data_IF_898391905739
#
_entry.id   IF_898391905739
#
_cell.length_a   1.000
_cell.length_b   1.000
_cell.length_c   1.000
_cell.angle_alpha   90.00
_cell.angle_beta   90.00
_cell.angle_gamma   90.00
#
_symmetry.space_group_name_H-M   'P 1'
#
loop_
_entity.id
_entity.type
_entity.pdbx_description
1 polymer ?
#
# COMPACT_ATOMS: atom_id res chain seq x y z
N UNK A 1 -51.08 -80.80 55.16
CA UNK A 1 -51.57 -79.90 56.35
C UNK A 1 -51.39 -78.77 55.57
N UNK A 2 -52.75 -77.92 56.71
CA UNK A 2 -53.61 -77.86 55.48
C UNK A 2 -54.34 -75.84 55.47
N UNK A 3 -55.11 -75.98 54.77
CA UNK A 3 -56.02 -75.05 54.51
C UNK A 3 -56.53 -73.30 54.67
N UNK A 4 -57.25 -72.69 53.54
CA UNK A 4 -58.20 -72.03 53.62
C UNK A 4 -58.25 -71.27 52.59
N UNK A 5 -59.56 -71.97 52.33
CA UNK A 5 -60.86 -71.12 50.96
C UNK A 5 -61.22 -69.49 52.11
N UNK A 6 -62.05 -68.78 51.03
CA UNK A 6 -62.95 -68.59 49.76
C UNK A 6 -63.66 -67.45 49.50
N UNK A 7 -63.99 -67.51 48.63
CA UNK A 7 -65.33 -66.94 47.44
C UNK A 7 -65.53 -65.59 48.31
N UNK A 8 -65.85 -64.04 47.60
CA UNK A 8 -67.05 -63.60 47.36
C UNK A 8 -66.56 -62.78 46.04
N UNK A 9 -67.36 -62.90 44.84
CA UNK A 9 -68.54 -62.45 44.76
C UNK A 9 -69.08 -60.81 44.99
N UNK A 10 -69.11 -60.08 43.99
CA UNK A 10 -69.66 -58.75 43.64
C UNK A 10 -70.17 -58.18 42.31
N UNK A 11 -71.26 -58.41 41.58
CA UNK A 11 -72.05 -57.09 40.98
C UNK A 11 -71.43 -56.09 39.85
N UNK A 12 -72.05 -56.22 38.75
CA UNK A 12 -72.66 -55.66 37.43
C UNK A 12 -72.40 -54.09 37.81
N UNK A 13 -71.95 -52.92 37.14
CA UNK A 13 -72.54 -51.69 36.33
C UNK A 13 -72.25 -51.76 34.81
N UNK A 14 -73.40 -51.53 33.86
CA UNK A 14 -72.99 -51.47 32.50
C UNK A 14 -72.88 -50.04 32.14
N UNK A 15 -72.09 -49.61 31.15
CA UNK A 15 -72.70 -48.20 30.59
C UNK A 15 -72.33 -48.86 29.08
N UNK A 16 -72.45 -47.52 28.63
CA UNK A 16 -73.40 -47.69 27.14
C UNK A 16 -72.24 -46.95 26.09
N UNK A 17 -71.72 -47.28 25.25
CA UNK A 17 -71.77 -46.75 23.46
C UNK A 17 -70.51 -45.12 23.28
N UNK A 18 -69.53 -45.32 22.45
CA UNK A 18 -69.20 -44.28 21.77
C UNK A 18 -68.66 -45.00 20.42
N UNK A 19 -69.18 -44.63 19.19
CA UNK A 19 -68.53 -44.78 18.01
C UNK A 19 -67.42 -44.14 17.96
N UNK A 20 -66.70 -43.91 17.29
CA UNK A 20 -65.22 -42.74 16.76
C UNK A 20 -65.33 -43.36 15.19
N UNK A 21 -66.16 -42.40 14.65
CA UNK A 21 -65.63 -42.50 12.80
C UNK A 21 -64.52 -42.08 12.45
N UNK A 22 -64.20 -43.11 11.96
CA UNK A 22 -62.61 -42.90 11.25
C UNK A 22 -62.20 -41.63 10.77
N UNK A 23 -61.54 -40.55 10.71
CA UNK A 23 -61.30 -38.93 10.12
C UNK A 23 -60.63 -39.73 8.95
N UNK A 24 -61.24 -39.17 7.36
CA UNK A 24 -60.66 -39.28 6.37
C UNK A 24 -59.49 -38.27 6.91
N UNK A 25 -58.43 -38.65 6.60
CA UNK A 25 -57.36 -37.72 6.17
C UNK A 25 -57.18 -37.82 4.50
N UNK A 26 -57.24 -36.08 4.01
CA UNK A 26 -57.32 -35.97 2.57
C UNK A 26 -55.39 -36.53 2.60
N UNK A 27 -55.60 -36.85 1.23
CA UNK A 27 -54.23 -37.32 1.09
C UNK A 27 -53.79 -36.23 -0.15
N UNK A 28 -52.90 -35.11 0.67
CA UNK A 28 -52.68 -34.54 -0.32
C UNK A 28 -50.86 -34.93 -0.58
N UNK A 29 -50.86 -34.90 -1.80
CA UNK A 29 -49.53 -35.41 -2.47
C UNK A 29 -48.05 -35.30 -1.89
N UNK A 30 -48.31 -36.19 -1.63
CA UNK A 30 -46.60 -36.12 -0.55
C UNK A 30 -45.27 -36.01 -1.57
N UNK A 31 -45.22 -36.49 -2.67
CA UNK A 31 -44.47 -36.12 -3.53
C UNK A 31 -44.09 -35.18 -4.30
N UNK A 32 -44.93 -33.79 -4.61
CA UNK A 32 -44.89 -32.65 -4.90
C UNK A 32 -44.20 -31.81 -3.99
N UNK A 33 -44.59 -31.92 -2.67
CA UNK A 33 -43.84 -31.39 -1.55
C UNK A 33 -42.67 -31.93 -1.28
N UNK A 34 -42.09 -33.22 -1.32
CA UNK A 34 -40.47 -33.68 -1.00
C UNK A 34 -39.98 -33.18 -2.42
N UNK A 35 -40.31 -33.07 -3.49
CA UNK A 35 -39.72 -32.78 -4.98
C UNK A 35 -39.62 -31.19 -4.98
N UNK A 36 -40.27 -30.20 -4.74
CA UNK A 36 -40.27 -29.16 -4.33
C UNK A 36 -39.15 -29.06 -3.15
N UNK A 37 -39.50 -29.22 -2.34
CA UNK A 37 -38.26 -29.10 -0.74
C UNK A 37 -36.77 -30.14 -1.64
N UNK A 38 -36.61 -30.51 -2.22
CA UNK A 38 -35.11 -30.59 -2.86
C UNK A 38 -34.42 -30.16 -3.93
N UNK A 39 -35.46 -29.48 -4.90
CA UNK A 39 -35.64 -28.24 -5.58
C UNK A 39 -35.03 -27.22 -5.02
N UNK A 40 -35.91 -26.42 -3.72
CA UNK A 40 -35.61 -25.46 -3.04
C UNK A 40 -33.97 -25.57 -2.34
N UNK A 41 -33.71 -26.84 -1.78
CA UNK A 41 -32.03 -26.79 -1.40
C UNK A 41 -31.57 -27.02 -2.20
N UNK A 42 -31.32 -27.37 -3.20
CA UNK A 42 -30.10 -27.76 -3.89
C UNK A 42 -30.20 -26.30 -4.76
N UNK A 43 -30.54 -25.42 -5.25
CA UNK A 43 -30.85 -24.07 -5.67
C UNK A 43 -30.08 -23.36 -5.10
N UNK A 44 -30.60 -23.46 -3.08
CA UNK A 44 -29.76 -23.04 -2.54
C UNK A 44 -28.29 -23.04 -1.97
N UNK A 45 -27.95 -24.56 -2.00
CA UNK A 45 -27.17 -24.43 -2.26
C UNK A 45 -26.03 -24.13 -3.48
N UNK A 46 -26.71 -24.34 -4.79
CA UNK A 46 -26.14 -23.91 -5.95
C UNK A 46 -25.69 -21.89 -5.35
N UNK A 47 -26.27 -21.38 -4.83
CA UNK A 47 -26.36 -19.53 -4.77
C UNK A 47 -25.67 -19.93 -3.85
N UNK A 48 -25.70 -20.15 -2.34
CA UNK A 48 -25.32 -20.22 -1.26
C UNK A 48 -23.02 -20.44 -1.71
N UNK A 49 -23.13 -21.58 -2.71
CA UNK A 49 -21.81 -22.02 -3.07
C UNK A 49 -21.15 -20.84 -4.47
N UNK A 50 -22.13 -20.19 -5.10
CA UNK A 50 -21.59 -19.05 -5.82
C UNK A 50 -21.51 -18.02 -5.36
N UNK A 51 -22.03 -17.12 -4.15
CA UNK A 51 -21.91 -16.22 -3.19
C UNK A 51 -20.99 -16.66 -1.97
N UNK A 52 -20.62 -18.00 -2.00
CA UNK A 52 -18.91 -17.79 -0.87
C UNK A 52 -17.45 -18.04 -2.20
N UNK A 53 -17.72 -18.39 -3.14
CA UNK A 53 -16.84 -17.99 -3.97
C UNK A 53 -16.54 -16.45 -4.35
N UNK A 54 -17.84 -15.93 -4.84
CA UNK A 54 -17.44 -14.54 -5.21
C UNK A 54 -17.51 -13.43 -4.07
N UNK A 55 -17.48 -13.81 -2.64
CA UNK A 55 -17.22 -13.06 -1.28
C UNK A 55 -15.50 -13.47 -1.31
N UNK A 56 -15.26 -14.44 -1.43
CA UNK A 56 -13.57 -14.88 -1.60
C UNK A 56 -12.71 -14.21 -2.45
N UNK A 57 -13.49 -14.39 -3.23
CA UNK A 57 -12.91 -13.64 -4.65
C UNK A 57 -12.73 -12.13 -4.40
N UNK A 58 -13.75 -11.22 -3.68
CA UNK A 58 -14.12 -10.45 -3.66
C UNK A 58 -12.98 -9.69 -2.58
N UNK A 59 -13.08 -10.68 -1.08
CA UNK A 59 -11.88 -10.20 -0.98
C UNK A 59 -10.77 -10.37 -0.92
N UNK A 60 -10.11 -11.30 -1.48
CA UNK A 60 -8.45 -11.46 -2.13
C UNK A 60 -8.57 -10.31 -3.29
N UNK A 61 -9.23 -9.64 -3.97
CA UNK A 61 -8.78 -8.78 -4.78
C UNK A 61 -8.63 -7.68 -4.50
N UNK A 62 -9.83 -7.38 -3.07
CA UNK A 62 -9.18 -6.34 -2.06
C UNK A 62 -7.84 -6.00 -1.49
N UNK A 63 -7.89 -7.41 -0.98
CA UNK A 63 -6.40 -7.33 -0.13
C UNK A 63 -5.20 -7.08 -1.31
N UNK A 64 -5.42 -7.74 -2.72
CA UNK A 64 -4.43 -7.73 -3.81
C UNK A 64 -4.26 -6.15 -3.89
N UNK A 65 -5.16 -5.64 -4.64
CA UNK A 65 -4.84 -4.00 -4.61
C UNK A 65 -4.20 -3.22 -3.25
N UNK A 66 -5.33 -4.03 -2.27
CA UNK A 66 -4.47 -2.79 -0.82
C UNK A 66 -2.36 -3.09 -1.16
N UNK A 67 -2.11 -4.62 -1.19
CA UNK A 67 -1.18 -5.20 -1.18
C UNK A 67 -0.23 -4.28 -2.24
N UNK A 68 -0.75 -4.56 -3.33
CA UNK A 68 -0.22 -3.44 -4.66
C UNK A 68 0.35 -2.02 -3.97
N UNK A 69 -0.57 -1.15 -3.77
CA UNK A 69 -0.93 0.13 -3.35
C UNK A 69 0.60 0.37 -1.99
N UNK A 70 0.06 -0.32 -0.84
CA UNK A 70 1.53 -0.76 -0.31
C UNK A 70 3.02 -1.04 -0.46
N UNK A 71 2.92 -1.75 -1.06
CA UNK A 71 4.37 -2.12 -2.01
C UNK A 71 5.01 -0.62 -3.20
N UNK A 72 4.45 -0.23 -3.86
CA UNK A 72 4.25 1.01 -4.73
C UNK A 72 4.66 2.24 -3.89
N UNK A 73 3.88 2.81 -2.73
CA UNK A 73 4.09 3.79 -1.78
C UNK A 73 5.54 3.35 -1.08
N UNK A 74 5.89 2.11 -0.65
CA UNK A 74 6.72 1.83 -0.19
C UNK A 74 8.25 1.75 -0.67
N UNK A 75 8.40 1.51 -2.24
CA UNK A 75 9.05 1.76 -2.82
C UNK A 75 8.78 3.20 -3.11
N UNK A 76 8.12 3.85 -3.70
CA UNK A 76 8.23 4.98 -3.72
C UNK A 76 8.94 6.28 -2.69
N UNK A 77 8.51 5.65 -1.55
CA UNK A 77 9.46 6.41 -0.19
C UNK A 77 10.46 5.77 -0.32
N UNK A 78 11.36 4.79 -0.07
CA UNK A 78 12.51 4.99 -0.78
C UNK A 78 13.10 5.43 -1.69
N UNK A 79 12.71 5.53 -2.72
CA UNK A 79 13.04 6.16 -3.83
C UNK A 79 13.05 8.07 -3.69
N UNK A 80 12.27 8.37 -2.67
CA UNK A 80 12.52 9.91 -2.67
C UNK A 80 13.63 10.25 -1.64
N UNK A 81 13.63 8.95 -0.42
CA UNK A 81 14.66 9.07 0.57
C UNK A 81 16.02 8.70 0.06
N UNK A 82 16.15 8.13 -1.21
CA UNK A 82 17.43 7.88 -2.07
C UNK A 82 17.94 8.82 -2.35
N UNK A 83 16.74 9.74 -3.04
CA UNK A 83 17.22 10.92 -3.93
C UNK A 83 17.28 12.05 -2.72
N UNK A 84 16.91 12.19 -1.97
CA UNK A 84 17.16 12.95 -0.95
C UNK A 84 18.74 12.94 -0.10
N UNK A 85 19.24 11.67 0.12
CA UNK A 85 20.90 11.17 0.77
C UNK A 85 21.30 11.88 -0.69
N UNK A 86 21.42 11.28 -2.11
CA UNK A 86 22.18 11.41 -3.15
C UNK A 86 22.21 13.27 -3.05
N UNK A 87 21.21 13.83 -3.24
CA UNK A 87 21.10 15.48 -3.61
C UNK A 87 22.11 15.98 -2.29
N UNK A 88 21.57 15.92 -0.91
CA UNK A 88 22.65 16.15 0.35
C UNK A 88 24.29 15.60 0.16
N UNK A 89 24.27 14.89 -0.24
CA UNK A 89 25.57 14.47 -0.46
C UNK A 89 26.57 15.29 -1.45
N UNK A 90 25.45 15.94 -2.47
CA UNK A 90 25.81 16.17 -3.48
C UNK A 90 26.98 17.58 -3.32
N UNK A 91 25.84 18.22 -1.96
CA UNK A 91 25.98 19.75 -1.67
C UNK A 91 27.11 19.49 -1.07
N UNK A 92 27.39 18.78 -0.01
CA UNK A 92 28.77 18.51 0.50
C UNK A 92 30.28 18.30 -0.40
N UNK A 93 29.23 17.95 -1.91
CA UNK A 93 30.69 17.92 -2.80
C UNK A 93 30.69 19.29 -3.26
N UNK A 94 30.44 20.04 -3.71
CA UNK A 94 30.03 21.10 -3.77
C UNK A 94 30.60 22.06 -3.01
N UNK A 95 30.24 21.88 -1.65
CA UNK A 95 30.97 22.68 -0.38
C UNK A 95 32.41 22.57 -0.44
N UNK A 96 32.99 21.29 -0.54
CA UNK A 96 34.40 20.87 -0.63
C UNK A 96 35.09 21.52 -2.25
N UNK A 97 34.31 21.15 -3.09
CA UNK A 97 34.83 21.75 -4.57
C UNK A 97 35.00 23.76 -4.17
N UNK A 98 33.69 24.41 -3.74
CA UNK A 98 33.92 25.52 -4.06
C UNK A 98 35.21 25.78 -2.93
N UNK A 99 35.57 25.46 -2.22
CA UNK A 99 36.82 25.67 -0.98
C UNK A 99 38.07 25.59 -1.50
N UNK A 100 38.10 24.59 -2.17
CA UNK A 100 39.18 23.91 -2.99
C UNK A 100 39.59 24.94 -3.79
N UNK A 101 38.94 25.63 -4.72
CA UNK A 101 39.36 26.64 -5.74
C UNK A 101 39.36 27.70 -5.81
N UNK A 102 39.21 28.57 -4.31
CA UNK A 102 38.23 29.64 -4.09
C UNK A 102 39.68 30.33 -4.30
N UNK A 103 40.96 30.19 -3.66
CA UNK A 103 42.20 30.93 -3.80
C UNK A 103 42.96 30.86 -4.75
N UNK A 104 42.53 30.27 -5.80
CA UNK A 104 43.46 29.52 -7.33
C UNK A 104 43.13 30.44 -8.46
N UNK A 105 44.49 30.07 -9.03
CA UNK A 105 44.26 31.30 -10.61
C UNK A 105 43.18 30.33 -11.37
N UNK A 106 42.61 31.00 -12.29
CA UNK A 106 41.69 30.89 -13.40
C UNK A 106 41.92 29.39 -14.21
N UNK A 107 43.39 29.21 -14.39
CA UNK A 107 44.47 28.14 -15.19
C UNK A 107 44.34 27.12 -14.39
N UNK A 108 44.36 27.27 -12.91
CA UNK A 108 44.74 25.87 -12.15
C UNK A 108 43.84 25.50 -11.67
N UNK A 109 42.23 26.27 -11.70
CA UNK A 109 41.00 25.72 -11.06
C UNK A 109 40.59 24.33 -12.46
N UNK A 110 41.25 24.80 -13.76
CA UNK A 110 40.33 23.46 -14.83
C UNK A 110 41.29 21.95 -14.48
N UNK A 111 42.39 21.72 -13.11
CA UNK A 111 42.59 20.67 -12.49
C UNK A 111 41.88 20.25 -11.46
N UNK A 112 40.42 20.85 -10.94
CA UNK A 112 39.55 20.32 -10.21
C UNK A 112 38.58 20.11 -11.03
N UNK A 113 38.29 19.03 -10.75
CA UNK A 113 36.61 18.49 -11.18
C UNK A 113 35.73 18.21 -10.64
N UNK A 114 34.57 19.16 -10.50
CA UNK A 114 33.20 18.80 -9.81
C UNK A 114 32.69 18.03 -10.47
N UNK A 115 32.74 16.44 -9.74
CA UNK A 115 31.29 15.55 -10.54
C UNK A 115 30.17 14.62 -8.95
N UNK A 116 29.48 15.04 -9.32
CA UNK A 116 28.16 14.87 -9.18
C UNK A 116 27.59 12.99 -8.86
N UNK A 117 27.42 12.41 -7.64
CA UNK A 117 26.91 11.37 -7.61
C UNK A 117 25.65 11.56 -8.38
N UNK A 118 24.88 10.59 -9.41
CA UNK A 118 23.52 10.77 -9.94
C UNK A 118 23.09 9.48 -10.24
N UNK A 119 23.57 8.10 -9.52
CA UNK A 119 23.15 7.04 -9.54
C UNK A 119 21.72 7.10 -9.30
N UNK A 120 21.06 7.30 -8.02
CA UNK A 120 19.94 7.35 -7.97
C UNK A 120 19.20 8.06 -8.91
N UNK A 121 19.18 9.64 -9.40
CA UNK A 121 18.62 10.54 -10.11
C UNK A 121 18.43 9.65 -11.64
N UNK A 122 19.97 9.13 -12.40
CA UNK A 122 19.44 8.16 -13.53
C UNK A 122 18.96 7.01 -13.16
N UNK A 123 18.70 6.20 -12.20
CA UNK A 123 18.07 5.17 -12.02
C UNK A 123 16.86 5.36 -12.09
N UNK A 124 15.97 6.34 -11.71
CA UNK A 124 14.42 7.04 -11.57
C UNK A 124 14.18 7.27 -13.12
N UNK A 125 14.65 7.55 -13.91
CA UNK A 125 14.59 7.62 -15.74
C UNK A 125 13.61 5.96 -15.89
N UNK A 126 14.04 4.54 -15.31
CA UNK A 126 13.25 3.76 -15.41
C UNK A 126 12.83 2.80 -14.00
N UNK A 127 12.92 3.27 -13.44
CA UNK A 127 11.79 2.83 -12.10
C UNK A 127 10.33 3.70 -12.75
N UNK A 128 9.28 2.79 -12.21
CA UNK A 128 7.91 3.06 -12.63
C UNK A 128 7.90 4.03 -11.43
N UNK A 129 8.41 3.94 -9.96
CA UNK A 129 7.82 4.88 -8.94
C UNK A 129 8.76 6.06 -8.99
N UNK A 130 9.00 6.42 -9.92
CA UNK A 130 9.14 7.87 -10.59
C UNK A 130 7.92 8.86 -11.01
N UNK A 131 7.16 8.27 -11.22
CA UNK A 131 6.24 8.83 -12.01
C UNK A 131 4.92 9.34 -10.94
N UNK A 132 5.34 8.42 -9.56
CA UNK A 132 4.50 8.58 -8.82
C UNK A 132 4.77 9.29 -7.44
N UNK A 133 6.56 10.39 -8.06
CA UNK A 133 7.10 10.78 -7.15
C UNK A 133 6.41 12.07 -7.26
N UNK A 134 6.29 13.36 -6.20
CA UNK A 134 5.61 15.04 -6.53
C UNK A 134 6.55 15.41 -7.85
N UNK A 135 6.04 15.98 -8.69
CA UNK A 135 6.59 16.62 -9.59
C UNK A 135 7.29 17.81 -9.43
N UNK A 136 6.92 18.49 -8.24
CA UNK A 136 8.13 19.43 -8.11
C UNK A 136 9.07 19.12 -7.27
N UNK A 137 9.42 18.06 -6.51
CA UNK A 137 10.60 17.77 -5.98
C UNK A 137 11.69 17.02 -7.25
N UNK A 138 11.02 16.20 -9.07
CA UNK A 138 11.78 16.44 -9.90
C UNK A 138 12.04 16.99 -10.61
N UNK A 139 11.44 18.35 -10.36
CA UNK A 139 11.36 19.42 -10.82
C UNK A 139 12.84 20.40 -10.93
N UNK A 140 13.06 20.49 -9.10
CA UNK A 140 13.71 20.77 -8.73
C UNK A 140 14.83 20.05 -8.21
N UNK A 141 15.11 18.77 -8.43
CA UNK A 141 16.35 18.08 -8.23
C UNK A 141 16.78 18.04 -9.80
N UNK A 142 16.03 17.84 -11.29
CA UNK A 142 16.48 18.38 -12.70
C UNK A 142 17.14 19.77 -12.75
N UNK A 143 16.47 20.72 -11.75
CA UNK A 143 17.03 22.19 -12.15
C UNK A 143 18.23 22.23 -11.69
N UNK A 144 18.22 21.92 -9.90
CA UNK A 144 19.34 21.57 -9.67
C UNK A 144 21.05 21.24 -10.16
N UNK A 145 20.54 19.61 -11.12
CA UNK A 145 22.09 18.99 -11.39
C UNK A 145 21.95 20.01 -12.81
N UNK A 146 21.33 20.60 -13.74
CA UNK A 146 21.61 21.03 -14.99
C UNK A 146 22.01 22.54 -14.50
N UNK A 147 21.75 23.08 -13.42
CA UNK A 147 22.37 24.78 -13.00
C UNK A 147 23.88 24.23 -12.79
N UNK A 148 23.81 23.46 -11.65
CA UNK A 148 25.27 23.11 -11.24
C UNK A 148 26.50 22.77 -12.23
N UNK A 149 25.74 21.85 -13.07
CA UNK A 149 26.54 21.65 -14.35
C UNK A 149 26.89 22.69 -15.23
N UNK A 150 26.15 23.43 -15.49
CA UNK A 150 26.07 24.35 -16.29
C UNK A 150 27.06 25.16 -15.94
N UNK A 151 27.06 25.68 -14.60
CA UNK A 151 28.00 26.43 -13.58
C UNK A 151 29.16 26.42 -13.50
N UNK A 152 29.41 24.68 -13.37
CA UNK A 152 30.71 24.49 -13.27
C UNK A 152 31.44 24.42 -14.98
N UNK A 153 30.60 24.37 -15.86
CA UNK A 153 31.31 24.12 -16.86
C UNK A 153 31.94 25.46 -17.47
N UNK A 154 30.74 26.72 -17.26
CA UNK A 154 31.26 27.97 -17.06
C UNK A 154 32.51 27.99 -16.59
N UNK A 155 32.53 27.73 -15.71
CA UNK A 155 33.97 27.97 -14.48
C UNK A 155 35.18 27.44 -15.19
N UNK A 156 35.42 26.01 -15.67
CA UNK A 156 36.14 25.22 -16.55
C UNK A 156 36.08 25.99 -18.30
N UNK A 157 35.57 26.45 -18.53
CA UNK A 157 35.42 27.10 -19.68
C UNK A 157 36.25 28.59 -19.66
N UNK A 158 36.30 29.35 -18.29
CA UNK A 158 36.54 31.03 -17.13
C UNK A 158 35.91 31.67 -18.18
N UNK A 159 34.70 31.45 -18.54
CA UNK A 159 33.37 32.34 -19.20
C UNK A 159 32.97 32.96 -17.21
N UNK A 160 33.26 32.13 -16.73
CA UNK A 160 32.86 32.24 -14.81
C UNK A 160 34.57 32.72 -14.44
N UNK A 161 34.70 33.42 -13.51
CA UNK A 161 35.73 33.29 -12.80
C UNK A 161 35.68 32.67 -11.03
N UNK A 162 36.46 32.27 -10.83
CA UNK A 162 36.54 31.18 -9.73
C UNK A 162 35.66 31.99 -8.80
N UNK A 163 35.97 32.55 -8.23
CA UNK A 163 34.64 33.54 -7.34
C UNK A 163 33.51 33.98 -7.47
N UNK A 164 33.27 34.04 -8.93
CA UNK A 164 32.09 34.40 -9.04
C UNK A 164 30.93 33.09 -9.10
N UNK A 165 31.61 32.00 -9.88
CA UNK A 165 31.23 30.94 -9.93
C UNK A 165 31.05 30.09 -8.66
N UNK A 166 32.24 30.19 -7.46
CA UNK A 166 31.80 29.43 -6.57
C UNK A 166 30.80 29.97 -5.72
N UNK A 167 30.90 31.62 -5.70
CA UNK A 167 29.23 32.30 -5.02
C UNK A 167 27.57 31.76 -6.16
N UNK A 168 27.92 31.51 -7.00
CA UNK A 168 26.52 31.09 -7.93
C UNK A 168 26.39 29.06 -7.20
N UNK A 169 27.86 28.35 -7.00
CA UNK A 169 27.35 27.18 -6.45
C UNK A 169 27.12 27.06 -5.15
N UNK A 170 27.44 28.04 -3.72
CA UNK A 170 26.61 28.65 -3.15
C UNK A 170 25.44 28.72 -2.46
N UNK A 171 24.77 29.48 -3.62
CA UNK A 171 23.74 30.09 -3.74
C UNK A 171 22.40 28.70 -3.96
N UNK A 172 23.37 28.21 -5.18
CA UNK A 172 22.14 26.48 -5.39
C UNK A 172 22.43 25.74 -4.02
N UNK A 173 23.39 25.77 -3.31
CA UNK A 173 23.70 24.81 -2.27
C UNK A 173 22.62 25.42 -1.26
N UNK A 174 22.50 26.61 -1.06
CA UNK A 174 21.65 27.20 -0.25
C UNK A 174 20.25 27.36 -0.40
N UNK A 175 20.13 27.20 -1.44
CA UNK A 175 18.76 26.97 -2.09
C UNK A 175 17.69 25.72 -1.40
N UNK A 176 18.90 24.91 -1.94
CA UNK A 176 18.71 23.60 -1.92
C UNK A 176 18.57 23.32 -0.65
N UNK A 177 19.58 23.65 0.55
CA UNK A 177 19.23 23.33 2.20
C UNK A 177 17.82 23.80 2.98
N UNK A 178 17.56 24.92 2.38
CA UNK A 178 16.44 25.57 2.78
C UNK A 178 15.13 25.76 2.21
N UNK A 179 15.13 25.03 0.58
CA UNK A 179 13.93 25.03 0.67
C UNK A 179 14.02 23.32 -0.23
N UNK A 180 14.49 23.14 -1.09
CA UNK A 180 14.20 21.64 -1.56
C UNK A 180 14.12 20.44 -0.68
N UNK A 181 15.46 20.83 0.57
CA UNK A 181 15.60 19.55 1.31
C UNK A 181 14.52 19.37 2.50
N UNK A 182 14.41 19.86 2.91
CA UNK A 182 12.58 20.66 3.92
C UNK A 182 11.58 19.74 3.03
N UNK A 183 11.70 20.37 1.56
CA UNK A 183 10.34 19.73 1.21
C UNK A 183 10.18 18.34 0.84
N UNK A 184 11.52 17.97 0.47
CA UNK A 184 11.74 16.73 0.60
C UNK A 184 11.28 15.55 2.04
N UNK A 185 11.87 16.39 3.03
CA UNK A 185 11.55 15.81 4.39
C UNK A 185 10.17 15.70 4.58
N UNK A 186 9.46 16.88 4.41
CA UNK A 186 8.03 17.08 4.73
C UNK A 186 7.13 16.02 4.10
N UNK A 187 7.50 15.95 2.90
CA UNK A 187 6.83 14.79 1.94
C UNK A 187 7.14 13.59 1.85
N UNK A 188 8.30 13.12 1.84
CA UNK A 188 8.95 11.69 2.65
C UNK A 188 7.84 11.27 3.83
N UNK A 189 8.09 12.41 5.04
CA UNK A 189 7.37 12.03 6.28
C UNK A 189 5.85 11.78 6.62
N UNK A 190 5.23 13.18 5.45
CA UNK A 190 4.11 12.88 5.14
C UNK A 190 3.63 10.99 4.65
N UNK A 191 4.38 10.81 3.60
CA UNK A 191 4.26 9.34 3.37
C UNK A 191 4.51 8.30 3.82
N UNK A 192 5.48 8.31 5.21
CA UNK A 192 5.81 7.27 6.30
C UNK A 192 4.99 7.45 7.15
N UNK A 193 4.04 8.38 7.50
CA UNK A 193 2.45 8.47 8.62
C UNK A 193 1.12 7.89 7.61
N UNK A 194 1.48 8.01 6.38
CA UNK A 194 0.31 6.97 5.16
C UNK A 194 0.67 5.92 5.07
N UNK A 195 1.70 5.20 5.59
CA UNK A 195 2.31 3.80 5.52
C UNK A 195 2.09 4.05 7.24
N UNK A 196 2.31 4.14 8.05
CA UNK A 196 2.47 3.96 9.12
C UNK A 196 0.86 3.52 9.39
N UNK A 197 -0.16 4.33 9.63
CA UNK A 197 -2.10 4.08 9.54
C UNK A 197 -2.20 2.74 8.50
N UNK A 198 -1.79 2.25 7.54
CA UNK A 198 -1.15 0.69 7.12
C UNK A 198 -0.94 0.17 7.66
N UNK A 199 -0.43 -0.12 8.92
CA UNK A 199 0.89 -0.66 9.95
C UNK A 199 1.60 -1.41 9.01
N UNK A 200 2.30 -0.53 8.01
CA UNK A 200 3.70 -0.33 7.28
C UNK A 200 4.38 0.38 7.49
N UNK A 201 5.32 -0.51 9.09
CA UNK A 201 6.76 0.24 8.73
C UNK A 201 8.04 0.68 7.95
N UNK A 202 8.29 1.78 8.29
CA UNK A 202 9.38 2.15 7.19
C UNK A 202 10.56 2.99 7.87
N UNK A 203 12.15 2.96 7.44
CA UNK A 203 12.86 3.42 8.60
C UNK A 203 13.23 4.85 8.78
#
# INVERSE_FOLDING_TARGET
>A
MPARDPLTNTVHINETTQHQKPKKAIPLEQGEISNLSFWVSQISMIIATVLGVYLAAQQGLQQAVLFEQIQSDKNNYYLRQSLQHELSDNLILIEKYTEQIKDISVHAVKRYALVLDTFVWESMKYSPATLETPSALLSESRKFYREVNDIHGKIQTSFYSAHYGTKLLLEQVEHMKTVVLPMFEADTNQLKQALAQQDVEVD
#
